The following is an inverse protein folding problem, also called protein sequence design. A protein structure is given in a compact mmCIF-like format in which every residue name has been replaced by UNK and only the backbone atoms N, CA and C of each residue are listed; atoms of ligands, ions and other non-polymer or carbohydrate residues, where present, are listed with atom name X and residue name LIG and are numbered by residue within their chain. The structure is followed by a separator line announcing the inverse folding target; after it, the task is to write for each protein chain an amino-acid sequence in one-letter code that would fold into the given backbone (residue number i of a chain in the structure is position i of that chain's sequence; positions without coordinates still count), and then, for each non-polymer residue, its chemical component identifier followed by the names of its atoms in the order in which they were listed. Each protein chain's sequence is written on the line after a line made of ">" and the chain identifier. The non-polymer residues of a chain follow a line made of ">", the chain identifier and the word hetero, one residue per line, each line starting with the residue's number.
data_IF_892869626714
#
_entry.id   IF_892869626714
#
_cell.length_a   1.000
_cell.length_b   1.000
_cell.length_c   1.000
_cell.angle_alpha   90.00
_cell.angle_beta   90.00
_cell.angle_gamma   90.00
#
_symmetry.space_group_name_H-M   'P 1'
#
loop_
_entity.id
_entity.type
_entity.pdbx_description
1 polymer ?
#
# COMPACT_ATOMS: atom_id res chain seq x y z
N UNK A 1 6.21 -22.48 -26.56
CA UNK A 1 5.56 -20.82 -25.59
C UNK A 1 4.50 -21.89 -24.63
N UNK A 2 5.08 -21.51 -23.65
CA UNK A 2 3.85 -21.93 -22.81
C UNK A 2 3.43 -20.89 -21.92
N UNK A 3 2.03 -21.06 -21.36
CA UNK A 3 1.61 -20.38 -20.48
C UNK A 3 2.43 -20.35 -19.17
N UNK A 4 2.51 -18.88 -19.04
CA UNK A 4 3.41 -18.29 -17.25
C UNK A 4 2.59 -19.30 -16.21
N UNK A 5 3.22 -19.81 -15.62
CA UNK A 5 2.80 -20.57 -13.85
C UNK A 5 1.94 -19.56 -13.24
N UNK A 6 0.35 -20.12 -13.18
CA UNK A 6 -0.94 -19.09 -12.72
C UNK A 6 -0.32 -18.82 -11.38
N UNK A 7 0.56 -19.17 -10.34
CA UNK A 7 0.66 -18.86 -9.32
C UNK A 7 2.07 -18.17 -8.99
N UNK A 8 2.82 -17.63 -10.32
CA UNK A 8 4.00 -17.01 -9.75
C UNK A 8 5.12 -17.39 -8.89
N UNK A 9 4.75 -19.13 -8.68
CA UNK A 9 6.05 -19.40 -7.73
C UNK A 9 7.09 -19.27 -7.60
N UNK A 10 7.97 -18.86 -8.88
CA UNK A 10 9.30 -18.54 -8.91
C UNK A 10 9.69 -17.02 -8.31
N UNK A 11 8.62 -16.19 -9.06
CA UNK A 11 8.35 -15.08 -8.90
C UNK A 11 8.55 -14.81 -7.05
N UNK A 12 7.65 -15.36 -7.06
CA UNK A 12 7.00 -15.19 -5.11
C UNK A 12 8.06 -15.60 -4.36
N UNK A 13 8.94 -16.85 -5.05
CA UNK A 13 10.40 -17.33 -4.28
C UNK A 13 11.06 -16.41 -4.67
N UNK A 14 11.67 -15.86 -5.60
CA UNK A 14 12.92 -14.75 -5.56
C UNK A 14 12.74 -13.59 -4.83
N UNK A 15 11.30 -12.92 -4.92
CA UNK A 15 11.04 -11.65 -4.16
C UNK A 15 11.24 -12.21 -2.34
N UNK A 16 10.36 -13.24 -1.88
CA UNK A 16 10.78 -13.78 -0.29
C UNK A 16 12.02 -13.99 -0.13
N UNK A 17 12.24 -14.52 -1.00
CA UNK A 17 14.28 -14.83 -0.82
C UNK A 17 14.81 -13.56 -0.84
N UNK A 18 14.56 -12.56 -1.59
CA UNK A 18 15.47 -10.52 -1.46
C UNK A 18 14.70 -10.42 -0.56
N UNK A 19 13.49 -10.49 0.31
CA UNK A 19 13.37 -9.46 1.74
C UNK A 19 13.60 -10.48 2.78
N UNK A 20 13.97 -11.77 2.38
CA UNK A 20 14.48 -12.27 3.94
C UNK A 20 12.93 -13.19 4.50
N UNK A 21 12.20 -13.08 3.63
CA UNK A 21 9.94 -13.56 4.23
C UNK A 21 9.86 -14.90 3.30
N UNK A 22 8.64 -15.30 3.40
CA UNK A 22 8.28 -16.92 3.03
C UNK A 22 7.60 -16.30 1.50
N UNK A 23 7.40 -17.25 0.59
CA UNK A 23 6.04 -16.81 -0.52
C UNK A 23 4.61 -16.61 0.41
N UNK A 24 4.54 -16.86 1.16
CA UNK A 24 2.90 -16.78 1.64
C UNK A 24 2.86 -15.19 2.08
N UNK A 25 4.10 -14.32 2.57
CA UNK A 25 4.09 -13.44 2.31
C UNK A 25 3.55 -12.36 1.08
N UNK A 26 3.90 -13.46 -0.22
CA UNK A 26 4.04 -12.39 -1.30
C UNK A 26 2.70 -12.82 -1.77
N UNK A 27 1.93 -11.17 -2.62
CA UNK A 27 0.81 -11.62 -3.83
C UNK A 27 1.23 -10.90 -4.71
N UNK A 28 0.87 -11.51 -6.05
CA UNK A 28 1.12 -10.78 -7.31
C UNK A 28 0.18 -10.55 -7.82
N UNK A 29 0.18 -9.38 -8.14
CA UNK A 29 -1.03 -8.74 -9.49
C UNK A 29 -0.75 -8.32 -10.93
N UNK A 30 -1.22 -8.03 -12.03
CA UNK A 30 -1.60 -7.38 -13.18
C UNK A 30 -1.23 -5.94 -12.83
N UNK A 31 0.05 -5.87 -12.28
CA UNK A 31 0.62 -3.90 -11.67
C UNK A 31 0.05 -4.14 -9.96
N UNK A 32 0.40 -2.57 -9.69
CA UNK A 32 0.25 -2.87 -8.22
C UNK A 32 -1.53 -2.39 -8.38
N UNK A 33 -2.05 -2.08 -9.36
CA UNK A 33 -3.47 -1.91 -9.26
C UNK A 33 -4.62 -2.90 -9.54
N UNK A 34 -4.10 -4.14 -9.78
CA UNK A 34 -4.93 -5.34 -9.55
C UNK A 34 -5.15 -5.63 -8.66
N UNK A 35 -4.14 -5.61 -7.55
CA UNK A 35 -3.74 -5.76 -5.88
C UNK A 35 -4.94 -4.54 -5.18
N UNK A 36 -4.53 -3.71 -5.69
CA UNK A 36 -4.92 -2.48 -5.16
C UNK A 36 -7.32 -2.80 -5.06
N UNK A 37 -7.34 -3.48 -6.81
CA UNK A 37 -8.55 -3.96 -6.64
C UNK A 37 -9.03 -5.12 -5.54
N UNK A 38 -8.05 -6.11 -5.91
CA UNK A 38 -8.07 -7.46 -4.52
C UNK A 38 -8.29 -7.27 -3.17
N UNK A 39 -7.68 -5.87 -2.85
CA UNK A 39 -7.37 -5.56 -1.30
C UNK A 39 -9.20 -4.71 -1.56
N UNK A 40 -9.85 -4.29 -2.40
CA UNK A 40 -11.21 -3.50 -2.16
C UNK A 40 -12.25 -4.75 -1.85
N UNK A 41 -12.01 -5.77 -3.01
CA UNK A 41 -12.61 -6.33 -3.27
C UNK A 41 -13.00 -7.84 -1.68
N UNK A 42 -11.82 -8.05 -1.14
CA UNK A 42 -11.35 -8.80 0.03
C UNK A 42 -12.09 -8.30 1.38
N UNK A 43 -11.64 -6.69 1.55
CA UNK A 43 -11.65 -6.22 2.88
C UNK A 43 -12.80 -5.33 2.69
N UNK A 44 -13.36 -4.44 1.30
CA UNK A 44 -14.38 -3.51 1.91
C UNK A 44 -15.52 -4.09 1.58
N UNK A 45 -16.62 -3.48 2.63
CA UNK A 45 -17.88 -4.26 2.78
C UNK A 45 -18.94 -3.05 2.10
N UNK A 46 -20.28 -2.56 1.86
CA UNK A 46 -20.98 -1.58 1.94
C UNK A 46 -20.94 -0.85 2.87
N UNK A 47 -20.09 0.48 3.39
CA UNK A 47 -20.77 1.31 4.38
C UNK A 47 -19.10 1.25 4.78
N UNK A 48 -18.19 0.49 4.77
CA UNK A 48 -16.93 0.83 5.42
C UNK A 48 -16.70 1.99 5.14
N UNK A 49 -15.77 2.37 6.00
CA UNK A 49 -15.02 3.80 5.78
C UNK A 49 -13.49 3.45 5.32
N UNK A 50 -13.17 4.38 3.95
CA UNK A 50 -11.41 3.85 3.96
C UNK A 50 -10.77 5.82 3.99
N UNK A 51 -10.06 5.64 5.21
CA UNK A 51 -9.08 7.01 5.45
C UNK A 51 -7.75 7.33 4.06
N UNK A 52 -7.83 8.38 3.70
CA UNK A 52 -6.41 9.02 2.94
C UNK A 52 -6.59 10.40 2.88
N UNK A 53 -5.89 10.56 2.38
CA UNK A 53 -5.02 12.26 1.60
C UNK A 53 -5.59 12.25 0.18
N UNK A 54 -6.14 13.44 0.08
CA UNK A 54 -5.57 13.69 -1.67
C UNK A 54 -5.42 14.89 -1.63
N UNK A 55 -4.49 15.51 -3.07
CA UNK A 55 -4.65 14.54 -4.06
C UNK A 55 -3.62 13.38 -3.94
N UNK A 56 -4.09 11.95 -4.07
CA UNK A 56 -3.18 11.26 -3.94
C UNK A 56 -3.88 9.87 -5.75
N UNK A 57 -3.36 8.79 -6.02
CA UNK A 57 -3.51 8.09 -7.22
C UNK A 57 -5.15 7.42 -6.87
N UNK A 58 -5.43 8.04 -8.17
CA UNK A 58 -6.86 7.67 -8.37
C UNK A 58 -7.48 6.73 -8.09
N UNK A 59 -6.42 5.32 -8.53
CA UNK A 59 -7.33 3.55 -8.28
C UNK A 59 -7.44 3.75 -6.38
N UNK A 60 -7.30 4.15 -5.97
CA UNK A 60 -7.84 4.36 -4.04
C UNK A 60 -9.09 4.99 -4.22
N UNK A 61 -9.41 5.92 -4.31
CA UNK A 61 -10.87 6.32 -5.05
C UNK A 61 -12.13 5.65 -5.70
N UNK A 62 -11.21 4.99 -6.41
CA UNK A 62 -11.70 4.41 -7.62
C UNK A 62 -12.31 3.01 -6.63
N UNK A 63 -11.33 2.03 -6.16
CA UNK A 63 -11.43 0.82 -5.50
C UNK A 63 -12.55 1.05 -4.23
N UNK A 64 -12.83 2.34 -3.38
CA UNK A 64 -13.75 2.35 -2.23
C UNK A 64 -15.15 2.43 -3.13
N UNK A 65 -15.10 3.34 -3.80
CA UNK A 65 -16.75 3.00 -4.75
C UNK A 65 -17.12 2.04 -5.29
N UNK A 66 -16.28 1.60 -5.83
CA UNK A 66 -16.70 0.50 -6.44
C UNK A 66 -17.30 -1.18 -6.02
N UNK A 67 -16.90 -1.15 -4.47
CA UNK A 67 -16.80 -1.81 -3.71
C UNK A 67 -17.67 -1.47 -1.98
N UNK A 68 -18.55 -0.04 -2.84
CA UNK A 68 -19.80 0.51 -1.82
C UNK A 68 -19.03 1.19 -0.42
N UNK A 69 -18.10 1.65 -0.71
CA UNK A 69 -17.37 1.60 0.85
C UNK A 69 -17.10 3.50 0.76
N UNK A 70 -17.38 4.15 1.70
CA UNK A 70 -17.19 5.47 2.05
C UNK A 70 -15.79 5.93 2.32
N UNK A 71 -15.35 6.99 1.63
CA UNK A 71 -14.58 7.94 1.01
C UNK A 71 -14.19 8.61 2.61
N UNK A 72 -13.76 8.41 3.28
CA UNK A 72 -12.91 10.12 4.52
C UNK A 72 -11.56 10.07 3.92
N UNK A 73 -12.08 11.40 3.01
CA UNK A 73 -10.71 11.88 2.60
C UNK A 73 -10.24 13.65 2.82
N UNK A 74 -9.16 13.29 3.46
CA UNK A 74 -8.61 14.68 3.99
C UNK A 74 -7.59 15.47 3.25
N UNK A 75 -7.08 16.81 3.36
CA UNK A 75 -6.26 17.41 2.77
C UNK A 75 -4.92 16.70 3.15
N UNK A 76 -4.12 16.71 2.18
CA UNK A 76 -2.84 16.98 2.27
C UNK A 76 -1.83 18.07 2.99
N UNK A 77 -1.05 17.98 3.99
CA UNK A 77 -0.30 19.22 3.93
C UNK A 77 -0.03 20.02 3.41
N UNK A 78 0.58 21.68 4.39
CA UNK A 78 0.91 23.01 3.07
C UNK A 78 1.99 22.42 2.25
N UNK A 79 2.89 21.53 2.69
CA UNK A 79 4.06 20.89 2.41
C UNK A 79 3.84 19.24 1.00
N UNK A 80 2.50 19.89 0.90
CA UNK A 80 1.80 18.17 0.41
C UNK A 80 2.06 16.68 0.85
N UNK A 81 2.30 16.77 2.03
CA UNK A 81 2.82 15.43 2.23
C UNK A 81 1.48 14.82 2.80
N UNK A 82 0.84 13.40 3.13
CA UNK A 82 0.20 13.06 4.12
C UNK A 82 -0.20 13.44 5.15
N UNK A 83 -1.13 14.06 5.64
CA UNK A 83 -1.34 14.41 7.80
C UNK A 83 -1.88 12.82 7.91
N UNK A 84 -0.61 12.36 8.00
CA UNK A 84 -0.69 11.27 9.65
C UNK A 84 -1.76 11.48 10.81
N UNK A 85 -1.18 12.88 11.44
CA UNK A 85 -1.88 12.96 12.77
C UNK A 85 -3.60 13.12 12.57
N UNK A 86 -3.93 14.03 11.01
CA UNK A 86 -5.08 13.89 11.10
C UNK A 86 -6.11 12.92 10.23
N UNK A 87 -4.98 11.62 9.74
CA UNK A 87 -5.59 10.49 9.47
C UNK A 87 -6.02 10.13 10.80
N UNK A 88 -5.28 9.65 11.87
CA UNK A 88 -5.39 8.83 12.66
C UNK A 88 -6.78 9.76 13.54
N UNK A 89 -6.99 10.78 13.57
CA UNK A 89 -7.92 11.38 14.11
C UNK A 89 -9.14 11.44 13.53
N UNK A 90 -9.13 10.91 12.16
CA UNK A 90 -10.63 10.74 11.48
C UNK A 90 -10.77 8.99 11.96
N UNK A 91 -10.44 8.18 12.11
CA UNK A 91 -10.69 7.23 12.46
C UNK A 91 -11.63 6.83 13.09
N UNK A 92 -12.85 6.04 12.54
CA UNK A 92 -13.96 5.73 13.71
C UNK A 92 -13.97 4.17 13.72
N UNK A 93 -15.18 3.66 14.48
CA UNK A 93 -15.58 2.02 14.60
C UNK A 93 -15.83 1.50 13.11
N UNK A 94 -16.13 2.50 12.07
CA UNK A 94 -16.63 2.10 10.90
C UNK A 94 -15.30 1.88 10.00
N UNK A 95 -14.17 2.48 10.52
CA UNK A 95 -13.33 2.89 9.51
C UNK A 95 -12.21 1.31 9.11
N UNK A 96 -12.17 0.78 7.96
CA UNK A 96 -11.60 -0.46 7.83
C UNK A 96 -10.09 -0.59 7.36
N UNK A 97 -9.81 0.72 6.63
CA UNK A 97 -9.12 0.59 5.82
C UNK A 97 -8.14 2.03 5.90
N UNK A 98 -6.77 1.99 5.74
CA UNK A 98 -6.06 3.37 6.10
C UNK A 98 -5.36 3.27 4.76
N UNK A 99 -5.10 4.26 3.56
CA UNK A 99 -3.82 4.07 2.49
C UNK A 99 -3.25 4.97 2.72
N UNK A 100 -1.64 5.18 2.72
CA UNK A 100 -0.48 6.14 2.35
C UNK A 100 0.17 5.85 1.17
N UNK A 101 -0.12 6.56 -0.33
CA UNK A 101 0.96 6.62 -0.83
C UNK A 101 2.30 7.57 -0.60
N UNK A 102 3.57 6.86 -0.69
CA UNK A 102 4.36 7.31 0.18
C UNK A 102 5.63 6.64 -0.56
N UNK A 103 6.34 7.21 -1.85
CA UNK A 103 5.77 8.73 -2.06
C UNK A 103 5.12 8.99 -3.01
N UNK A 104 3.96 10.03 -2.43
CA UNK A 104 3.06 10.20 -3.16
C UNK A 104 2.74 10.58 -4.63
N UNK A 105 1.87 10.16 -5.61
CA UNK A 105 1.62 10.37 -6.41
C UNK A 105 -0.01 11.54 -6.48
N UNK A 106 0.27 12.48 -7.19
CA UNK A 106 1.25 12.91 -8.30
C UNK A 106 2.12 13.66 -7.89
N UNK A 107 2.10 14.31 -6.58
CA UNK A 107 3.27 15.59 -5.56
C UNK A 107 4.59 14.99 -5.63
N UNK A 108 4.79 13.73 -5.63
CA UNK A 108 6.46 13.49 -5.55
C UNK A 108 6.87 13.59 -3.99
N UNK A 109 6.36 13.84 -2.85
CA UNK A 109 6.46 14.53 -1.85
C UNK A 109 6.14 12.93 -1.04
N UNK A 110 7.10 12.74 -0.06
CA UNK A 110 6.85 11.35 0.79
C UNK A 110 7.19 12.13 2.59
N UNK A 111 6.51 11.08 3.56
CA UNK A 111 6.49 11.01 4.44
C UNK A 111 7.74 10.05 5.42
N UNK A 112 8.81 10.83 6.02
CA UNK A 112 9.77 9.71 6.49
C UNK A 112 9.15 8.28 7.23
N UNK A 113 9.29 7.56 6.99
CA UNK A 113 9.14 5.99 7.16
C UNK A 113 9.20 5.76 8.32
N UNK A 114 9.70 6.14 9.25
CA UNK A 114 10.01 6.11 10.56
C UNK A 114 7.98 6.86 11.27
N UNK A 115 7.83 7.69 10.90
CA UNK A 115 6.40 8.36 10.96
C UNK A 115 5.56 7.57 10.50
N UNK A 116 5.72 7.10 9.29
CA UNK A 116 4.53 6.17 8.76
C UNK A 116 4.46 4.82 9.65
N UNK A 117 6.08 4.38 10.01
CA UNK A 117 5.59 3.25 11.33
C UNK A 117 4.60 3.59 12.59
N UNK A 118 5.18 4.24 12.71
CA UNK A 118 4.40 5.41 13.79
C UNK A 118 3.04 5.50 13.87
N UNK A 119 2.72 5.80 12.31
CA UNK A 119 1.21 5.76 12.60
C UNK A 119 0.57 4.25 12.26
N UNK A 120 1.00 3.48 11.67
CA UNK A 120 0.75 1.64 11.19
C UNK A 120 0.52 1.47 13.14
N UNK A 121 1.71 1.84 13.95
CA UNK A 121 1.18 1.21 15.34
C UNK A 121 0.69 1.92 16.23
N UNK A 122 -0.16 2.36 15.96
CA UNK A 122 -0.95 3.79 16.41
C UNK A 122 -2.53 3.21 15.86
N UNK A 123 -2.82 2.56 14.89
CA UNK A 123 -3.77 2.25 14.59
C UNK A 123 -4.86 1.18 15.47
N UNK A 124 -5.79 1.26 15.36
CA UNK A 124 -6.84 0.02 16.16
C UNK A 124 -7.00 -1.19 15.35
N UNK A 125 -7.03 -1.83 16.36
CA UNK A 125 -6.53 -3.60 15.77
C UNK A 125 -7.54 -3.52 14.31
N UNK A 126 -8.51 -3.13 14.07
CA UNK A 126 -10.01 -3.47 13.67
C UNK A 126 -9.29 -2.77 11.70
N UNK A 127 -8.69 -1.90 12.14
CA UNK A 127 -7.93 -1.30 10.98
C UNK A 127 -6.58 -1.33 9.84
N UNK A 128 -6.78 -1.43 8.91
CA UNK A 128 -6.18 -2.33 7.71
C UNK A 128 -4.49 -0.93 6.89
N UNK A 129 -4.04 -0.50 7.61
CA UNK A 129 -2.99 -0.75 6.72
C UNK A 129 -2.60 -0.92 5.37
N UNK A 130 -2.66 0.54 4.21
CA UNK A 130 -2.16 -0.13 3.16
C UNK A 130 -0.96 1.12 2.88
N UNK A 131 0.35 0.82 2.25
CA UNK A 131 1.28 1.61 1.64
C UNK A 131 1.78 1.34 0.76
N UNK A 132 1.62 2.13 -0.05
CA UNK A 132 1.41 2.25 -1.54
C UNK A 132 3.34 3.19 -1.72
N UNK A 133 4.11 1.92 -2.02
CA UNK A 133 5.73 2.25 -2.10
C UNK A 133 5.79 1.85 -3.78
N UNK A 134 4.90 2.15 -4.57
CA UNK A 134 5.53 2.24 -6.31
C UNK A 134 6.34 3.35 -6.69
N UNK A 135 6.97 4.15 -5.82
CA UNK A 135 7.71 5.23 -6.27
C UNK A 135 9.32 5.07 -5.05
N UNK A 136 9.23 4.26 -4.21
CA UNK A 136 9.77 3.97 -3.01
C UNK A 136 11.09 4.15 -3.67
N UNK A 137 11.94 3.51 -5.24
CA UNK A 137 13.18 3.43 -5.55
C UNK A 137 13.35 5.12 -5.38
N UNK A 138 12.40 6.04 -5.83
CA UNK A 138 13.08 7.00 -6.40
C UNK A 138 13.42 8.09 -4.74
N UNK A 139 13.29 7.29 -3.88
CA UNK A 139 13.77 8.08 -2.47
C UNK A 139 15.19 8.25 -2.31
N UNK A 140 16.10 9.61 -2.63
CA UNK A 140 17.51 9.27 -2.03
C UNK A 140 17.83 9.18 -0.49
N UNK A 141 16.99 9.53 0.30
CA UNK A 141 17.25 10.18 1.90
C UNK A 141 17.26 8.14 2.19
N UNK A 142 19.06 8.47 2.80
CA UNK A 142 19.46 7.08 3.32
C UNK A 142 18.69 6.98 4.79
N UNK A 143 17.72 7.72 5.26
CA UNK A 143 16.91 7.37 6.28
C UNK A 143 15.70 6.76 5.50
N UNK A 144 14.94 6.91 4.86
CA UNK A 144 14.03 6.37 4.08
C UNK A 144 14.49 4.34 4.40
N UNK A 145 13.17 4.03 4.43
CA UNK A 145 13.03 2.49 4.67
C UNK A 145 11.92 1.81 4.21
N UNK A 146 11.70 1.28 3.71
CA UNK A 146 10.40 0.37 3.39
C UNK A 146 9.76 -0.28 4.44
N UNK A 147 8.55 -0.23 4.70
CA UNK A 147 7.60 -0.54 5.23
C UNK A 147 7.56 -2.27 5.18
N UNK A 148 8.14 -2.76 4.42
CA UNK A 148 8.57 -4.03 4.59
C UNK A 148 8.87 -5.27 5.75
N UNK A 149 10.02 -3.98 6.29
CA UNK A 149 10.54 -4.16 6.98
C UNK A 149 9.89 -4.44 8.47
N UNK A 150 8.82 -3.69 8.68
CA UNK A 150 7.98 -4.37 9.56
C UNK A 150 7.15 -5.75 9.77
N UNK A 151 6.91 -6.03 8.28
CA UNK A 151 6.76 -7.56 8.34
C UNK A 151 7.82 -8.24 8.89
N UNK A 152 9.00 -7.87 8.33
CA UNK A 152 10.53 -8.52 8.22
C UNK A 152 10.45 -8.68 10.13
N UNK A 153 10.68 -7.78 10.39
CA UNK A 153 10.59 -7.73 12.39
C UNK A 153 9.40 -8.42 13.39
N UNK A 154 8.42 -9.01 12.31
CA UNK A 154 7.19 -9.40 13.07
C UNK A 154 6.71 -9.06 13.38
N UNK A 155 6.03 -8.13 12.52
CA UNK A 155 4.67 -7.38 13.20
C UNK A 155 3.46 -8.09 12.32
N UNK A 156 2.91 -8.43 13.98
CA UNK A 156 1.58 -9.62 13.92
C UNK A 156 0.03 -9.14 13.34
N UNK A 157 0.45 -7.92 12.73
CA UNK A 157 -1.31 -7.57 12.17
C UNK A 157 -1.20 -7.13 10.48
N UNK A 158 -3.02 -7.53 10.32
CA UNK A 158 -2.70 -7.03 8.82
C UNK A 158 -2.21 -5.77 8.14
N UNK A 159 -1.02 -5.57 7.75
CA UNK A 159 -0.47 -4.70 6.68
C UNK A 159 0.49 -5.16 5.32
N UNK A 160 -0.53 -4.00 4.42
CA UNK A 160 0.09 -4.38 2.81
C UNK A 160 1.24 -3.33 2.63
N UNK A 161 2.45 -3.91 1.98
CA UNK A 161 3.13 -3.06 1.22
C UNK A 161 3.59 -3.26 -0.57
N UNK A 162 2.51 -2.06 -1.03
CA UNK A 162 2.66 -2.85 -2.53
C UNK A 162 4.02 -2.11 -3.30
N UNK A 163 4.29 -2.75 -3.84
CA UNK A 163 5.49 -2.33 -4.60
C UNK A 163 5.19 -2.77 -6.21
N UNK A 164 5.90 -2.38 -7.28
CA UNK A 164 5.48 -2.68 -8.94
C UNK A 164 6.68 -2.27 -9.29
N UNK A 165 6.83 -3.14 -10.57
CA UNK A 165 8.16 -2.92 -11.71
C UNK A 165 7.61 -1.90 -12.70
N UNK A 166 6.42 -1.56 -12.87
CA UNK A 166 6.18 -0.33 -13.67
C UNK A 166 7.18 0.76 -13.77
N UNK A 167 7.57 0.73 -12.54
CA UNK A 167 8.22 1.99 -12.47
C UNK A 167 9.77 2.38 -12.43
N UNK A 168 10.50 2.36 -11.76
CA UNK A 168 11.70 2.34 -11.62
C UNK A 168 12.69 1.29 -12.78
N UNK A 169 12.22 0.07 -12.49
CA UNK A 169 12.61 -0.84 -13.60
C UNK A 169 11.94 -0.65 -15.65
N UNK A 170 11.04 0.23 -15.33
CA UNK A 170 10.99 0.21 -16.87
C UNK A 170 9.74 -0.36 -17.54
N UNK A 171 8.95 -1.36 -16.97
CA UNK A 171 8.48 -2.43 -16.82
C UNK A 171 6.81 -2.18 -17.06
N UNK A 172 6.57 -1.33 -17.20
CA UNK A 172 5.28 -0.94 -17.07
C UNK A 172 3.78 -1.83 -17.95
N UNK A 173 4.63 -2.32 -19.39
CA UNK A 173 4.04 -2.85 -19.89
C UNK A 173 3.59 -3.95 -20.01
N UNK A 174 4.59 -5.04 -19.00
CA UNK A 174 4.44 -6.48 -18.69
C UNK A 174 3.40 -6.44 -17.54
N UNK A 175 2.77 -5.35 -16.75
CA UNK A 175 1.57 -5.11 -15.80
C UNK A 175 2.17 -6.35 -14.97
N UNK A 176 3.22 -6.32 -14.23
CA UNK A 176 3.29 -6.98 -12.17
C UNK A 176 3.71 -5.96 -11.38
N UNK A 177 3.03 -6.14 -10.80
CA UNK A 177 2.88 -5.79 -9.57
C UNK A 177 2.93 -6.60 -8.25
N UNK A 178 3.30 -6.32 -7.23
CA UNK A 178 3.05 -7.18 -5.71
C UNK A 178 2.99 -6.65 -4.77
N UNK A 179 2.30 -7.07 -3.93
CA UNK A 179 2.40 -6.81 -2.01
C UNK A 179 2.97 -8.05 -1.50
N UNK A 180 3.73 -7.57 -0.16
CA UNK A 180 4.18 -7.89 1.07
C UNK A 180 2.77 -7.88 2.12
N UNK A 181 2.69 -8.80 2.99
CA UNK A 181 1.51 -8.96 4.12
C UNK A 181 1.90 -9.90 5.11
#
# INVERSE_FOLDING_TARGET
>A
YMYQDFYAVDLKKQLADLYGLTVDHVCIGAGSSAIIDMLGEVFINYGDEVVYCAPTYEAFPDMVSDNGGVRVVLPLTDDYCYDLDAMLAAITDKTKMVIVCNPNNPTGTYVNSAKVEEFIRKLPDHVIPVVDEAYFEYVEDPTHYSLIKMIQEGYDRPLFVLRTFSKIYGMAGLRIGYTFA
#
